data_IF_581966673883
#
_entry.id   IF_581966673883
#
_cell.length_a   1.000
_cell.length_b   1.000
_cell.length_c   1.000
_cell.angle_alpha   90.00
_cell.angle_beta   90.00
_cell.angle_gamma   90.00
#
_symmetry.space_group_name_H-M   'P 1'
#
loop_
_entity.id
_entity.type
_entity.pdbx_description
1 polymer ?
#
# COMPACT_ATOMS: atom_id res chain seq x y z
N UNK A 1 -27.69 -54.25 0.60
CA UNK A 1 -27.36 -52.97 -0.31
C UNK A 1 -28.05 -51.63 -0.08
N UNK A 2 -29.30 -51.60 0.90
CA UNK A 2 -29.77 -50.33 1.09
C UNK A 2 -29.28 -49.48 2.10
N UNK A 3 -28.39 -49.76 3.18
CA UNK A 3 -27.82 -49.43 4.01
C UNK A 3 -26.48 -48.26 3.52
N UNK A 4 -25.78 -48.12 2.90
CA UNK A 4 -24.73 -47.66 2.27
C UNK A 4 -25.15 -46.35 1.47
N UNK A 5 -26.46 -46.06 0.60
CA UNK A 5 -26.46 -44.99 0.16
C UNK A 5 -26.85 -43.80 1.23
N UNK A 6 -27.34 -44.02 1.72
CA UNK A 6 -27.47 -43.27 2.91
C UNK A 6 -26.48 -42.87 3.68
N UNK A 7 -25.32 -43.50 3.76
CA UNK A 7 -23.88 -42.69 4.64
C UNK A 7 -23.27 -41.73 3.47
N UNK A 8 -23.86 -41.66 2.68
CA UNK A 8 -22.70 -41.34 1.41
C UNK A 8 -23.58 -39.83 1.26
N UNK A 9 -24.93 -39.91 1.17
CA UNK A 9 -25.75 -38.71 1.01
C UNK A 9 -25.27 -37.72 2.27
N UNK A 10 -25.57 -38.07 3.36
CA UNK A 10 -24.55 -37.16 4.65
C UNK A 10 -23.63 -36.30 4.63
N UNK A 11 -22.39 -37.28 3.66
CA UNK A 11 -21.24 -36.99 4.05
C UNK A 11 -20.90 -35.43 2.32
N UNK A 12 -21.77 -35.77 1.76
CA UNK A 12 -22.14 -34.29 0.93
C UNK A 12 -22.49 -33.18 0.75
N UNK A 13 -23.25 -33.59 2.43
CA UNK A 13 -23.99 -31.61 3.09
C UNK A 13 -22.88 -30.95 3.40
N UNK A 14 -21.75 -31.48 3.74
CA UNK A 14 -21.09 -30.32 5.00
C UNK A 14 -19.93 -29.72 4.03
N UNK A 15 -19.69 -29.95 2.79
CA UNK A 15 -18.62 -29.00 2.00
C UNK A 15 -19.50 -27.63 1.53
N UNK A 16 -20.12 -27.48 1.93
CA UNK A 16 -20.58 -25.61 1.55
C UNK A 16 -21.29 -25.12 2.98
N UNK A 17 -20.48 -25.57 4.09
CA UNK A 17 -20.57 -23.74 4.83
C UNK A 17 -19.36 -23.21 4.34
N UNK A 18 -19.72 -22.59 3.26
CA UNK A 18 -19.13 -21.01 3.46
C UNK A 18 -19.45 -20.84 4.54
N UNK A 19 -18.34 -20.39 5.62
CA UNK A 19 -18.03 -19.55 6.95
C UNK A 19 -18.52 -18.27 6.58
N UNK A 20 -19.67 -18.06 6.86
CA UNK A 20 -20.72 -16.73 6.89
C UNK A 20 -19.59 -15.49 7.79
N UNK A 21 -19.03 -14.62 7.16
CA UNK A 21 -18.11 -13.55 7.71
C UNK A 21 -18.68 -13.02 8.72
N UNK A 22 -18.00 -12.83 9.99
CA UNK A 22 -18.12 -12.89 11.65
C UNK A 22 -18.06 -11.08 11.22
N UNK A 23 -18.95 -10.36 11.65
CA UNK A 23 -18.34 -8.72 12.00
C UNK A 23 -18.33 -8.88 13.44
N UNK A 24 -17.86 -7.50 13.76
CA UNK A 24 -17.60 -6.82 15.03
C UNK A 24 -18.48 -6.37 15.61
N UNK A 25 -19.37 -6.82 16.76
CA UNK A 25 -20.70 -5.96 16.99
C UNK A 25 -20.32 -4.52 17.46
N UNK A 26 -19.26 -4.30 17.54
CA UNK A 26 -19.07 -2.75 18.08
C UNK A 26 -17.80 -2.39 17.31
N UNK A 27 -17.47 -1.37 16.43
CA UNK A 27 -16.31 -0.46 16.20
C UNK A 27 -15.39 -0.51 17.72
N UNK A 28 -14.45 -0.64 17.40
CA UNK A 28 -12.86 -0.45 18.14
C UNK A 28 -13.26 1.78 18.49
N UNK A 29 -13.64 2.14 17.27
CA UNK A 29 -14.15 3.94 17.23
C UNK A 29 -15.28 3.90 18.32
N UNK A 30 -16.16 3.30 18.94
CA UNK A 30 -16.81 3.24 19.68
C UNK A 30 -16.88 4.41 21.29
N UNK A 31 -15.33 4.12 21.76
CA UNK A 31 -15.09 4.48 22.92
C UNK A 31 -13.34 5.04 22.92
N UNK A 32 -13.03 5.94 24.32
CA UNK A 32 -12.00 6.68 24.06
C UNK A 32 -11.80 7.74 23.35
N UNK A 33 -10.17 8.24 23.13
CA UNK A 33 -9.79 9.49 22.96
C UNK A 33 -9.00 8.86 21.85
N UNK A 34 -9.18 9.11 20.50
CA UNK A 34 -8.69 9.26 19.09
C UNK A 34 -8.10 10.76 18.58
N UNK A 35 -7.31 10.07 18.13
CA UNK A 35 -6.49 11.26 16.97
C UNK A 35 -5.88 10.40 15.78
N UNK A 36 -6.56 11.02 14.53
CA UNK A 36 -6.18 10.35 12.99
C UNK A 36 -5.14 10.97 12.59
N UNK A 37 -4.55 10.60 12.20
CA UNK A 37 -2.94 10.76 11.68
C UNK A 37 -2.88 10.17 9.87
N UNK A 38 -1.80 10.57 10.05
CA UNK A 38 -1.67 9.71 7.87
C UNK A 38 -0.32 10.14 7.44
N UNK A 39 0.27 9.08 6.68
CA UNK A 39 1.88 9.02 6.41
C UNK A 39 1.07 8.68 4.53
N UNK A 40 2.17 9.21 4.21
CA UNK A 40 2.42 9.28 2.24
C UNK A 40 3.37 8.54 1.76
N UNK A 41 4.08 7.74 2.47
CA UNK A 41 5.13 7.30 2.19
C UNK A 41 5.17 5.44 2.96
N UNK A 42 5.91 4.57 2.91
CA UNK A 42 6.21 3.68 3.90
C UNK A 42 7.33 4.05 3.99
N UNK A 43 7.47 3.01 5.78
CA UNK A 43 8.57 3.93 6.22
C UNK A 43 8.06 3.53 8.11
N UNK A 44 9.30 3.69 8.94
CA UNK A 44 9.07 4.34 10.62
C UNK A 44 8.86 5.41 10.58
N UNK A 45 7.89 5.44 11.63
CA UNK A 45 7.48 7.19 12.08
C UNK A 45 7.65 6.88 13.69
N UNK A 46 7.63 8.22 13.83
CA UNK A 46 8.06 8.73 15.04
C UNK A 46 6.85 9.61 16.00
N UNK A 47 6.34 9.04 16.92
CA UNK A 47 5.20 9.84 17.35
C UNK A 47 5.60 10.17 18.91
N UNK A 48 6.35 11.17 19.20
CA UNK A 48 6.40 11.86 20.65
C UNK A 48 5.26 12.11 21.70
N UNK A 49 5.62 12.66 22.57
CA UNK A 49 4.80 12.90 24.08
C UNK A 49 4.34 14.56 23.29
N UNK A 50 5.25 15.01 22.56
CA UNK A 50 5.14 16.21 22.47
C UNK A 50 3.91 16.19 21.10
N UNK A 51 3.96 15.46 20.30
CA UNK A 51 3.19 15.31 19.19
C UNK A 51 2.33 15.02 19.78
N UNK A 52 1.78 13.87 20.95
CA UNK A 52 0.59 13.96 21.43
C UNK A 52 -0.06 14.92 21.95
N UNK A 53 0.34 15.85 22.57
CA UNK A 53 -0.18 16.86 23.52
C UNK A 53 -0.05 18.03 22.53
N UNK A 54 0.25 17.95 21.49
CA UNK A 54 0.09 19.00 20.23
C UNK A 54 -1.55 18.77 19.66
N UNK A 55 -1.81 17.65 19.69
CA UNK A 55 -3.24 16.98 19.24
C UNK A 55 -4.55 16.75 20.32
N UNK A 56 -4.07 17.72 21.81
CA UNK A 56 -5.05 17.66 22.33
C UNK A 56 -4.85 16.50 23.62
N UNK A 57 -3.81 15.75 23.19
CA UNK A 57 -4.42 14.44 24.19
C UNK A 57 -3.38 14.69 25.61
N UNK A 58 -4.02 13.76 26.22
CA UNK A 58 -3.47 14.02 27.85
C UNK A 58 -2.16 13.24 27.97
N UNK A 59 -1.16 13.87 28.00
CA UNK A 59 0.23 13.36 28.37
C UNK A 59 0.37 12.66 30.00
N UNK A 60 1.48 12.47 30.09
CA UNK A 60 1.56 11.51 31.58
C UNK A 60 0.95 10.39 31.75
N UNK A 61 0.26 9.33 30.95
CA UNK A 61 -0.52 8.49 30.67
C UNK A 61 0.57 7.00 31.24
N UNK A 62 -0.04 6.03 31.51
CA UNK A 62 0.34 4.55 31.06
C UNK A 62 1.02 4.50 29.64
N UNK A 63 2.01 4.07 29.64
CA UNK A 63 2.50 3.77 28.09
C UNK A 63 2.25 2.99 27.90
N UNK A 64 1.84 1.85 28.52
CA UNK A 64 0.87 0.04 28.05
C UNK A 64 0.07 0.60 27.26
N UNK A 65 -0.96 1.99 27.82
CA UNK A 65 -2.16 2.12 27.53
C UNK A 65 -2.20 2.86 26.00
N UNK A 66 -1.27 3.49 25.22
CA UNK A 66 -1.22 3.97 24.14
C UNK A 66 -1.13 2.66 23.17
N UNK A 67 -2.37 3.07 22.04
CA UNK A 67 -2.58 1.77 20.77
C UNK A 67 -2.37 2.68 19.50
N UNK A 68 -1.64 2.41 18.19
CA UNK A 68 -2.04 3.24 17.29
C UNK A 68 -3.19 1.36 16.10
N UNK A 69 -3.81 2.27 15.66
CA UNK A 69 -4.74 1.48 14.92
C UNK A 69 -4.77 1.62 12.92
N UNK A 70 -5.01 0.63 12.25
CA UNK A 70 -5.21 0.88 10.78
C UNK A 70 -4.83 -0.01 10.09
N UNK A 71 -5.14 -0.36 8.83
CA UNK A 71 -4.96 -1.55 7.79
C UNK A 71 -3.46 -1.72 7.37
N UNK A 72 -3.15 -1.06 7.42
CA UNK A 72 -1.27 -0.56 6.88
C UNK A 72 -1.24 -0.26 5.44
N UNK A 73 -2.35 0.79 5.14
CA UNK A 73 -2.52 1.07 3.47
C UNK A 73 -3.10 0.35 2.39
N UNK A 74 -2.62 0.54 1.33
CA UNK A 74 -3.33 0.02 0.39
C UNK A 74 -4.37 0.38 -0.09
N UNK A 75 -5.30 -0.35 -1.05
CA UNK A 75 -6.23 -0.38 -1.49
C UNK A 75 -7.62 -1.38 -1.47
N UNK A 76 -8.37 -1.30 -0.73
CA UNK A 76 -9.33 -2.33 -0.64
C UNK A 76 -9.80 -2.82 -1.53
N UNK A 77 -9.77 -4.24 -1.86
CA UNK A 77 -9.99 -5.63 -2.84
C UNK A 77 -11.43 -5.05 -2.83
N UNK A 78 -11.86 -5.08 -4.31
CA UNK A 78 -12.96 -4.75 -4.48
C UNK A 78 -13.47 -6.29 -5.15
N UNK A 79 -12.94 -7.76 -5.37
CA UNK A 79 -14.14 -8.84 -4.80
C UNK A 79 -14.40 -9.07 -3.26
N UNK A 80 -15.95 -8.91 -3.46
CA UNK A 80 -16.27 -9.82 -2.11
C UNK A 80 -15.82 -10.80 -1.59
N UNK A 81 -15.12 -11.74 -2.56
CA UNK A 81 -14.52 -12.89 -1.66
C UNK A 81 -13.52 -12.97 -1.12
N UNK A 82 -12.20 -11.95 -1.33
CA UNK A 82 -11.47 -11.62 -0.83
C UNK A 82 -11.53 -11.10 0.85
N UNK A 83 -10.90 -11.68 1.47
CA UNK A 83 -10.63 -11.42 2.77
C UNK A 83 -10.23 -10.09 3.43
N UNK A 84 -10.69 -9.22 3.86
CA UNK A 84 -10.36 -8.02 4.92
C UNK A 84 -10.88 -7.41 5.83
N UNK A 85 -9.59 -7.45 6.84
CA UNK A 85 -10.21 -6.72 8.20
C UNK A 85 -11.36 -6.04 8.49
N UNK A 86 -12.01 -6.81 9.24
CA UNK A 86 -13.36 -5.93 9.61
C UNK A 86 -13.49 -4.71 10.24
N UNK A 87 -13.09 -4.69 11.22
CA UNK A 87 -12.46 -3.13 11.89
C UNK A 87 -11.12 -2.76 11.88
N UNK A 88 -10.89 -1.91 12.43
CA UNK A 88 -9.40 -1.59 12.32
C UNK A 88 -8.56 -2.15 13.38
N UNK A 89 -7.66 -2.75 12.27
CA UNK A 89 -6.76 -3.79 13.59
C UNK A 89 -5.69 -3.09 13.99
N UNK A 90 -5.14 -3.96 15.64
CA UNK A 90 -3.97 -2.75 15.76
C UNK A 90 -2.53 -2.93 15.20
N UNK A 91 -2.34 -2.33 15.15
CA UNK A 91 -0.39 -2.00 14.73
C UNK A 91 0.47 -2.22 16.20
N UNK A 92 1.50 -3.10 16.00
CA UNK A 92 2.36 -3.27 17.06
C UNK A 92 3.59 -1.95 17.06
N UNK A 93 3.37 -1.22 18.36
CA UNK A 93 4.48 -0.86 18.50
C UNK A 93 5.56 -0.53 19.10
N UNK A 94 6.62 0.13 19.14
CA UNK A 94 8.11 0.18 19.61
C UNK A 94 7.92 1.66 20.35
N UNK A 95 7.92 0.96 21.88
CA UNK A 95 7.84 2.36 22.95
C UNK A 95 8.75 2.57 23.44
N UNK A 96 9.44 3.51 23.45
CA UNK A 96 10.33 4.19 24.43
C UNK A 96 10.16 5.24 25.52
N UNK A 97 9.82 4.75 26.63
CA UNK A 97 9.35 5.51 28.05
C UNK A 97 10.34 5.74 28.79
N UNK A 98 11.69 5.79 28.40
CA UNK A 98 12.48 5.59 29.59
C UNK A 98 12.55 4.64 30.63
N UNK A 99 11.57 3.70 30.38
CA UNK A 99 11.42 2.57 31.61
C UNK A 99 10.48 2.90 32.86
N UNK A 100 9.59 3.76 32.86
CA UNK A 100 9.16 4.49 34.05
C UNK A 100 8.00 3.66 33.79
N UNK A 101 7.54 3.23 32.16
CA UNK A 101 5.82 2.96 32.57
C UNK A 101 5.05 4.20 32.47
N UNK A 102 5.11 5.22 31.83
CA UNK A 102 4.72 6.39 31.93
C UNK A 102 5.18 7.38 30.87
N UNK A 103 4.31 7.64 29.98
CA UNK A 103 4.61 8.32 28.64
C UNK A 103 4.56 9.55 28.64
N UNK A 104 5.86 10.58 29.12
CA UNK A 104 5.59 12.12 28.80
C UNK A 104 7.00 12.23 28.87
N UNK A 105 7.25 13.90 28.50
CA UNK A 105 8.66 14.01 28.43
C UNK A 105 9.38 13.88 27.33
N UNK A 106 10.29 13.53 26.94
CA UNK A 106 10.96 13.59 25.65
C UNK A 106 10.55 11.80 24.83
N UNK A 107 9.45 11.23 25.71
CA UNK A 107 8.81 9.74 25.14
C UNK A 107 8.59 9.88 23.96
N UNK A 108 8.82 8.89 23.13
CA UNK A 108 8.33 8.34 21.74
C UNK A 108 7.94 7.02 21.94
N UNK A 109 7.24 6.28 20.69
CA UNK A 109 6.97 5.15 20.22
C UNK A 109 7.53 5.30 18.44
N UNK A 110 7.88 4.05 18.03
CA UNK A 110 7.97 4.10 16.39
C UNK A 110 6.56 3.02 16.65
N UNK A 111 6.38 3.15 15.21
CA UNK A 111 6.09 2.40 14.08
C UNK A 111 6.06 2.19 12.85
N UNK A 112 5.46 1.07 12.24
CA UNK A 112 5.94 1.20 10.63
C UNK A 112 4.47 0.94 9.85
N UNK A 113 4.85 1.89 8.44
CA UNK A 113 3.50 2.89 7.55
C UNK A 113 4.17 2.06 6.35
N UNK A 114 3.09 1.17 5.66
CA UNK A 114 3.65 0.64 4.21
C UNK A 114 3.51 1.85 3.11
N UNK A 115 2.69 2.50 3.27
CA UNK A 115 2.33 3.37 2.88
C UNK A 115 1.08 3.62 2.10
N UNK A 116 0.34 4.83 1.52
CA UNK A 116 -0.30 4.05 0.50
C UNK A 116 -0.49 3.48 -0.86
N UNK A 117 0.51 3.46 -1.84
CA UNK A 117 0.68 2.60 -2.61
C UNK A 117 2.25 1.20 -2.47
N UNK A 118 1.62 0.18 -3.12
CA UNK A 118 2.37 -1.14 -2.40
C UNK A 118 3.07 -1.52 -3.46
N UNK A 119 4.51 -2.29 -3.23
CA UNK A 119 4.87 -3.23 -4.29
C UNK A 119 4.20 -4.56 -3.81
N UNK A 120 3.42 -5.65 -4.34
CA UNK A 120 2.74 -6.89 -4.11
C UNK A 120 3.64 -8.23 -5.03
N UNK A 121 4.74 -8.63 -3.84
CA UNK A 121 5.11 -9.77 -4.45
C UNK A 121 4.51 -11.22 -5.37
N UNK A 122 4.34 -11.37 -6.44
CA UNK A 122 3.59 -11.94 -7.26
C UNK A 122 3.73 -13.58 -7.76
N UNK A 123 3.75 -14.19 -6.50
CA UNK A 123 4.31 -15.46 -6.86
C UNK A 123 4.41 -16.37 -8.22
N UNK A 124 3.66 -16.14 -8.89
CA UNK A 124 3.47 -16.72 -10.72
C UNK A 124 4.45 -16.06 -11.38
N UNK A 125 4.72 -15.10 -11.03
CA UNK A 125 5.65 -14.53 -12.11
C UNK A 125 7.25 -14.51 -11.34
N UNK A 126 7.38 -14.09 -10.26
CA UNK A 126 8.52 -14.13 -8.83
C UNK A 126 8.56 -12.93 -9.08
N UNK A 127 7.84 -12.05 -9.31
CA UNK A 127 8.09 -10.22 -9.51
C UNK A 127 7.19 -9.68 -8.30
N UNK A 128 8.08 -8.16 -7.83
CA UNK A 128 6.98 -7.49 -7.70
C UNK A 128 5.96 -6.71 -8.61
N UNK A 129 4.71 -6.55 -8.32
CA UNK A 129 3.60 -5.33 -9.19
C UNK A 129 3.74 -4.65 -7.96
N UNK A 130 3.66 -3.66 -8.71
CA UNK A 130 2.89 -1.53 -8.31
C UNK A 130 1.17 -2.06 -7.66
N UNK A 131 0.88 -1.60 -6.98
CA UNK A 131 -0.56 -1.47 -7.25
C UNK A 131 -0.62 0.22 -6.33
N UNK A 132 -1.05 1.13 -7.22
CA UNK A 132 -1.44 2.11 -6.70
C UNK A 132 -2.54 2.61 -5.99
N UNK A 133 -2.67 3.29 -5.05
CA UNK A 133 -4.10 3.54 -4.40
C UNK A 133 -4.83 4.94 -5.42
N UNK A 134 -5.82 4.71 -6.36
CA UNK A 134 -6.26 6.01 -7.07
C UNK A 134 -7.13 6.64 -6.07
N UNK A 135 -7.21 6.44 -4.96
CA UNK A 135 -8.55 7.29 -4.08
C UNK A 135 -7.49 8.71 -2.93
N UNK A 136 -6.28 7.70 -2.74
CA UNK A 136 -5.69 8.87 -1.70
C UNK A 136 -3.96 8.67 -1.78
N UNK A 137 -3.71 9.52 -2.00
CA UNK A 137 -1.87 9.60 -1.80
C UNK A 137 -1.60 9.47 -0.34
N UNK A 138 -2.31 9.33 0.56
CA UNK A 138 -2.17 8.94 1.99
C UNK A 138 -2.68 7.84 2.57
N UNK A 139 -2.30 7.18 3.51
CA UNK A 139 -2.73 5.88 4.39
C UNK A 139 -3.10 6.85 5.99
N UNK A 140 -4.21 5.80 6.64
CA UNK A 140 -4.10 6.57 7.42
C UNK A 140 -4.39 5.95 9.05
N UNK A 141 -3.97 6.37 9.79
CA UNK A 141 -3.58 5.70 11.24
C UNK A 141 -4.71 6.24 12.46
N UNK A 142 -5.10 5.60 13.59
CA UNK A 142 -5.75 6.16 14.82
C UNK A 142 -5.01 5.82 15.72
N UNK A 143 -4.26 6.96 16.60
CA UNK A 143 -3.89 6.69 17.91
C UNK A 143 -5.15 7.03 18.94
N UNK A 144 -5.29 5.75 19.90
CA UNK A 144 -5.95 5.28 20.62
C UNK A 144 -5.13 5.95 21.92
N UNK A 145 -5.56 6.52 23.58
CA UNK A 145 -5.47 6.52 24.94
C UNK A 145 -6.57 5.53 25.30
N UNK A 146 -6.46 4.86 25.57
CA UNK A 146 -7.26 3.48 26.83
C UNK A 146 -6.74 3.39 27.52
N UNK A 147 -7.40 1.72 28.17
CA UNK A 147 -7.32 1.68 29.79
C UNK A 147 -7.18 0.32 29.49
N UNK A 148 -6.62 -0.60 28.36
CA UNK A 148 -5.92 -1.46 27.91
C UNK A 148 -4.57 -1.59 27.54
N UNK A 149 -3.88 -2.62 27.26
CA UNK A 149 -2.60 -2.21 27.04
C UNK A 149 -2.86 -2.43 25.53
N UNK A 150 -1.92 -2.45 24.88
CA UNK A 150 -1.43 -2.17 23.27
C UNK A 150 -0.48 -3.40 23.05
N UNK A 151 -0.31 -3.51 21.57
CA UNK A 151 0.34 -4.88 20.52
C UNK A 151 1.97 -4.00 20.96
N UNK A 152 2.66 -4.45 21.21
CA UNK A 152 4.07 -4.01 21.67
C UNK A 152 5.01 -5.12 20.16
N UNK A 153 5.98 -4.57 19.13
CA UNK A 153 7.02 -4.93 18.91
C UNK A 153 8.25 -5.83 19.97
N UNK A 154 8.44 -7.05 19.50
CA UNK A 154 9.49 -8.31 20.08
C UNK A 154 10.55 -7.92 19.34
N UNK A 155 11.24 -8.31 20.41
CA UNK A 155 12.49 -9.15 19.66
C UNK A 155 12.37 -10.61 18.78
N UNK A 156 12.42 -10.54 17.41
CA UNK A 156 12.62 -11.39 16.88
C UNK A 156 13.70 -12.65 17.34
N UNK A 157 13.48 -14.49 17.23
CA UNK A 157 14.38 -15.42 17.65
C UNK A 157 15.74 -14.92 16.81
N UNK A 158 16.86 -15.71 17.52
CA UNK A 158 18.14 -15.29 17.01
C UNK A 158 18.52 -16.54 16.02
N UNK A 159 18.71 -16.05 14.64
CA UNK A 159 19.10 -17.80 13.48
C UNK A 159 20.64 -17.04 13.86
N UNK A 160 20.96 -18.38 13.83
CA UNK A 160 22.20 -18.62 13.56
C UNK A 160 23.37 -17.94 12.05
N UNK A 161 24.34 -17.51 12.30
CA UNK A 161 24.82 -17.07 11.14
C UNK A 161 25.26 -17.96 9.63
N UNK A 162 24.20 -17.96 8.59
CA UNK A 162 24.72 -18.83 7.34
C UNK A 162 25.89 -18.60 6.53
N UNK A 163 26.18 -19.41 5.96
CA UNK A 163 27.22 -19.27 4.80
C UNK A 163 26.87 -18.36 3.55
N UNK A 164 25.57 -18.46 3.17
CA UNK A 164 25.19 -17.47 2.33
C UNK A 164 25.07 -15.93 2.82
N UNK A 165 26.00 -14.91 2.77
CA UNK A 165 26.23 -13.65 2.50
C UNK A 165 24.73 -12.66 1.30
N UNK A 166 24.22 -12.30 1.82
CA UNK A 166 23.25 -11.35 1.45
C UNK A 166 23.99 -9.69 0.98
N UNK A 167 24.71 -9.22 0.60
CA UNK A 167 24.80 -7.76 0.13
C UNK A 167 23.92 -6.74 -0.27
N UNK A 168 23.29 -7.60 -1.60
CA UNK A 168 22.47 -6.85 -2.45
C UNK A 168 21.26 -6.99 -2.59
N UNK A 169 20.15 -6.52 -2.95
CA UNK A 169 18.64 -6.82 -2.46
C UNK A 169 17.34 -6.45 -3.75
N UNK A 170 16.88 -6.78 -4.52
CA UNK A 170 15.73 -6.78 -5.53
C UNK A 170 15.13 -5.23 -5.22
N UNK A 171 15.68 -4.31 -5.87
CA UNK A 171 14.81 -2.98 -5.59
C UNK A 171 13.93 -2.83 -7.00
N UNK A 172 13.39 -1.91 -6.97
CA UNK A 172 12.06 -1.72 -7.73
C UNK A 172 11.82 -0.10 -7.85
N UNK A 173 11.58 0.39 -8.92
CA UNK A 173 11.49 1.91 -9.16
C UNK A 173 9.88 1.64 -9.85
N UNK A 174 9.07 2.85 -9.58
CA UNK A 174 8.13 3.33 -10.75
C UNK A 174 8.18 4.61 -11.01
N UNK A 175 7.87 5.13 -12.36
CA UNK A 175 7.85 6.19 -12.66
C UNK A 175 6.15 6.51 -13.49
N UNK A 176 5.10 7.43 -13.34
CA UNK A 176 3.58 7.56 -13.23
C UNK A 176 3.65 9.06 -12.78
N UNK A 177 2.41 9.69 -13.56
CA UNK A 177 2.21 11.12 -13.62
C UNK A 177 0.44 10.50 -14.20
N UNK A 178 -0.42 10.50 -13.38
CA UNK A 178 -1.62 11.21 -13.53
C UNK A 178 -2.03 12.57 -13.94
N UNK A 179 -2.18 12.91 -15.30
CA UNK A 179 -2.40 14.52 -15.13
C UNK A 179 -3.66 14.18 -16.31
N UNK A 180 -3.99 13.04 -17.19
CA UNK A 180 -5.17 13.09 -18.27
C UNK A 180 -5.60 11.90 -18.37
N UNK A 181 -7.41 12.44 -17.41
CA UNK A 181 -8.65 11.25 -17.89
C UNK A 181 -9.15 11.42 -19.06
N UNK A 182 -9.08 10.40 -20.05
CA UNK A 182 -9.95 10.59 -21.47
C UNK A 182 -11.37 10.69 -21.14
N UNK A 183 -12.12 10.13 -20.31
CA UNK A 183 -13.83 9.95 -19.80
C UNK A 183 -13.61 10.52 -18.92
N UNK A 184 -13.61 11.34 -18.11
CA UNK A 184 -13.02 12.33 -16.92
C UNK A 184 -14.03 11.72 -15.60
N UNK A 185 -13.62 10.28 -16.08
CA UNK A 185 -14.64 9.66 -14.93
C UNK A 185 -13.54 7.71 -14.69
N UNK A 186 -13.69 6.86 -13.78
CA UNK A 186 -13.30 5.89 -13.29
C UNK A 186 -11.64 6.08 -12.67
N UNK A 187 -10.70 5.21 -12.98
CA UNK A 187 -9.67 5.25 -12.23
C UNK A 187 -8.60 5.45 -13.23
N UNK A 188 -8.36 5.42 -14.84
CA UNK A 188 -7.19 5.17 -15.47
C UNK A 188 -7.05 6.57 -15.72
N UNK A 189 -6.04 7.24 -15.23
CA UNK A 189 -5.12 8.21 -15.93
C UNK A 189 -3.94 7.67 -16.66
N UNK A 190 -3.54 8.92 -17.24
CA UNK A 190 -2.28 8.95 -18.41
C UNK A 190 -1.67 10.04 -18.20
N UNK A 191 -0.23 9.70 -18.38
CA UNK A 191 0.75 11.20 -18.17
C UNK A 191 1.51 11.93 -19.24
N UNK A 192 2.43 11.97 -19.59
CA UNK A 192 3.55 12.41 -20.76
C UNK A 192 2.60 12.40 -21.83
N UNK A 193 1.97 13.29 -22.66
CA UNK A 193 1.63 13.60 -23.58
C UNK A 193 2.68 13.37 -25.17
N UNK A 194 2.37 12.98 -26.24
CA UNK A 194 3.38 12.58 -27.44
C UNK A 194 2.56 12.74 -28.42
N UNK A 195 2.90 13.49 -29.65
CA UNK A 195 2.14 13.82 -30.72
C UNK A 195 3.05 13.96 -31.90
N UNK A 196 2.82 13.99 -33.04
CA UNK A 196 3.09 14.37 -34.30
C UNK A 196 3.19 15.50 -34.92
N UNK A 197 2.03 16.12 -34.32
CA UNK A 197 1.43 17.31 -34.86
C UNK A 197 2.12 18.66 -34.11
N UNK A 198 2.43 19.62 -35.24
CA UNK A 198 3.37 20.92 -34.96
C UNK A 198 3.58 21.46 -33.51
N UNK A 199 4.17 21.68 -32.53
CA UNK A 199 4.17 22.20 -31.33
C UNK A 199 4.03 21.02 -30.33
N UNK A 200 3.72 19.86 -30.72
CA UNK A 200 3.76 18.66 -29.81
C UNK A 200 5.06 17.81 -29.61
N UNK A 201 5.90 17.36 -28.31
CA UNK A 201 6.69 16.52 -28.40
C UNK A 201 6.79 14.94 -28.66
N UNK A 202 7.36 14.52 -30.01
CA UNK A 202 7.26 13.31 -30.45
C UNK A 202 8.59 12.13 -29.60
N UNK A 203 9.21 12.72 -28.39
CA UNK A 203 9.99 12.21 -27.76
C UNK A 203 10.09 12.67 -26.32
N UNK A 204 10.57 11.74 -25.50
CA UNK A 204 10.64 12.37 -23.70
C UNK A 204 12.14 11.45 -23.44
N UNK A 205 12.72 12.16 -22.35
CA UNK A 205 13.78 11.19 -21.77
C UNK A 205 13.59 11.39 -20.54
N UNK A 206 13.90 10.53 -19.50
CA UNK A 206 13.67 10.46 -17.95
C UNK A 206 15.18 10.25 -17.89
N UNK A 207 15.77 10.61 -17.16
CA UNK A 207 17.25 10.92 -16.44
C UNK A 207 17.20 9.90 -15.09
N UNK A 208 17.53 8.48 -14.99
CA UNK A 208 17.16 7.83 -13.45
C UNK A 208 18.25 7.84 -13.07
N UNK A 209 18.79 8.05 -11.56
CA UNK A 209 19.92 8.20 -10.81
C UNK A 209 19.95 6.53 -9.91
N UNK A 210 20.81 5.51 -9.55
CA UNK A 210 20.42 4.87 -8.58
C UNK A 210 21.61 4.68 -7.90
N UNK A 211 21.86 5.52 -6.89
CA UNK A 211 23.16 5.21 -5.91
C UNK A 211 23.04 3.64 -5.46
N UNK A 212 24.01 2.83 -5.70
CA UNK A 212 24.37 1.63 -5.02
C UNK A 212 23.77 0.84 -6.33
N UNK A 213 23.17 0.84 -7.94
CA UNK A 213 23.18 0.18 -8.73
C UNK A 213 23.82 -1.00 -8.82
N UNK A 214 23.39 -2.64 -8.67
CA UNK A 214 24.50 -3.61 -8.66
C UNK A 214 24.90 -3.67 -10.47
N UNK A 215 26.47 -2.98 -10.93
CA UNK A 215 26.57 -2.86 -12.46
C UNK A 215 26.78 -4.41 -13.05
N UNK A 216 26.41 -4.65 -14.31
CA UNK A 216 26.77 -5.89 -14.89
C UNK A 216 25.21 -6.80 -14.85
N UNK A 217 24.17 -6.35 -13.79
CA UNK A 217 23.16 -7.70 -13.20
C UNK A 217 22.09 -7.40 -13.89
N UNK A 218 21.43 -8.14 -14.30
CA UNK A 218 20.20 -7.79 -15.14
C UNK A 218 19.02 -7.06 -14.31
N UNK A 219 18.74 -6.40 -15.45
CA UNK A 219 16.99 -5.22 -15.13
C UNK A 219 16.31 -5.87 -16.05
N UNK A 220 14.90 -5.89 -15.42
CA UNK A 220 13.53 -5.81 -16.33
C UNK A 220 12.99 -4.30 -16.11
N UNK A 221 12.41 -3.68 -17.69
CA UNK A 221 11.90 -3.08 -17.55
C UNK A 221 10.08 -2.93 -18.38
N UNK A 222 9.40 -2.84 -17.80
CA UNK A 222 7.83 -2.92 -17.73
C UNK A 222 7.33 -1.82 -17.97
N UNK A 223 6.74 -1.60 -18.77
CA UNK A 223 5.70 -0.49 -19.51
C UNK A 223 4.59 -0.84 -20.18
N UNK A 224 3.78 0.60 -19.70
CA UNK A 224 2.74 0.50 -20.47
C UNK A 224 2.46 2.30 -21.15
N UNK A 225 1.75 2.37 -22.24
CA UNK A 225 1.45 3.30 -23.07
C UNK A 225 0.04 2.87 -23.56
N UNK A 226 -0.71 4.33 -23.74
CA UNK A 226 -1.93 4.13 -24.98
C UNK A 226 -1.61 5.06 -25.89
N UNK A 227 -2.07 4.35 -27.35
CA UNK A 227 -2.23 5.38 -28.30
C UNK A 227 -3.42 5.54 -29.22
N UNK A 228 -3.54 6.62 -29.83
CA UNK A 228 -4.66 6.98 -30.69
C UNK A 228 -4.34 7.81 -31.48
N UNK A 229 -4.48 6.78 -33.10
CA UNK A 229 -4.36 6.84 -34.44
C UNK A 229 -5.52 6.54 -35.30
N UNK A 230 -5.63 7.25 -36.47
CA UNK A 230 -7.31 6.51 -37.26
C UNK A 230 -6.74 5.78 -38.61
N UNK A 231 -5.50 5.88 -38.71
CA UNK A 231 -5.08 5.26 -40.00
C UNK A 231 -4.19 3.81 -40.06
N UNK A 232 -3.55 4.65 -38.99
CA UNK A 232 -2.04 3.25 -39.22
C UNK A 232 -1.88 3.24 -37.67
N UNK A 233 -1.03 1.90 -37.39
CA UNK A 233 -0.57 1.51 -35.75
C UNK A 233 0.42 2.68 -35.41
N UNK A 234 0.33 3.33 -34.28
CA UNK A 234 1.18 3.96 -33.61
C UNK A 234 2.84 3.07 -33.40
N UNK A 235 4.11 3.03 -33.49
CA UNK A 235 4.70 2.46 -33.16
C UNK A 235 5.41 3.32 -31.88
N UNK A 236 5.78 3.03 -31.09
CA UNK A 236 6.67 3.70 -29.78
C UNK A 236 7.83 3.00 -28.89
N UNK A 237 8.88 3.18 -29.98
CA UNK A 237 10.36 2.02 -29.60
C UNK A 237 10.80 3.01 -27.86
N UNK A 238 10.97 2.12 -27.11
CA UNK A 238 11.10 2.41 -25.66
C UNK A 238 12.78 2.20 -25.93
N UNK A 239 13.37 3.36 -25.75
CA UNK A 239 15.33 3.00 -25.28
C UNK A 239 15.37 3.04 -24.28
N UNK A 240 16.77 2.75 -23.82
CA UNK A 240 17.54 2.52 -23.03
C UNK A 240 18.85 3.25 -23.44
N UNK A 241 19.49 3.90 -22.70
CA UNK A 241 20.45 5.09 -22.96
C UNK A 241 20.69 5.14 -24.44
N UNK A 242 19.56 5.47 -25.21
CA UNK A 242 20.08 5.51 -26.70
C UNK A 242 19.36 4.39 -27.34
N UNK A 243 19.96 2.82 -27.05
CA UNK A 243 19.60 2.15 -27.33
C UNK A 243 18.24 1.45 -27.69
N UNK A 244 17.15 0.94 -28.61
CA UNK A 244 15.70 0.83 -28.37
C UNK A 244 16.09 -1.01 -27.75
N UNK A 245 15.44 -0.85 -26.37
CA UNK A 245 15.34 -2.25 -25.91
C UNK A 245 14.04 -3.15 -26.51
N UNK A 246 12.92 -2.86 -26.94
CA UNK A 246 11.40 -2.70 -27.24
C UNK A 246 10.92 -2.08 -27.78
N UNK A 247 9.82 -2.50 -28.36
CA UNK A 247 8.85 -1.30 -29.23
C UNK A 247 7.55 -1.29 -28.49
N UNK A 248 6.15 -0.87 -28.09
CA UNK A 248 5.16 -1.02 -28.29
C UNK A 248 4.45 -0.50 -29.55
N UNK A 249 3.42 -1.29 -29.67
CA UNK A 249 2.81 -1.00 -31.18
C UNK A 249 1.30 -0.67 -30.75
N UNK A 250 0.20 0.51 -30.68
CA UNK A 250 -0.96 0.70 -30.57
C UNK A 250 -1.48 0.30 -32.03
N UNK A 251 -2.93 -0.66 -32.32
CA UNK A 251 -3.64 -0.65 -33.79
C UNK A 251 -4.23 0.71 -33.52
N UNK A 252 -4.69 1.31 -34.49
CA UNK A 252 -5.99 2.43 -34.92
C UNK A 252 -7.09 2.35 -35.03
N UNK A 253 -7.94 3.50 -33.98
CA UNK A 253 -9.36 3.17 -33.90
C UNK A 253 -9.96 3.53 -35.40
N UNK A 254 -11.13 2.91 -35.03
CA UNK A 254 -12.06 2.82 -36.42
C UNK A 254 -13.16 3.71 -36.49
N UNK A 255 -12.96 4.41 -35.25
CA UNK A 255 -13.97 5.80 -35.16
C UNK A 255 -15.59 5.61 -34.67
N UNK A 256 -15.83 4.34 -34.09
CA UNK A 256 -16.82 3.78 -33.60
C UNK A 256 -17.31 4.30 -32.05
N UNK A 257 -19.03 4.64 -32.23
CA UNK A 257 -19.23 5.10 -30.83
C UNK A 257 -18.73 4.06 -29.57
N UNK A 258 -18.45 3.12 -30.12
CA UNK A 258 -17.98 2.11 -28.82
C UNK A 258 -16.68 1.59 -28.39
N UNK A 259 -16.16 2.63 -29.09
CA UNK A 259 -14.52 2.01 -29.22
C UNK A 259 -14.26 2.53 -28.04
N UNK A 260 -12.87 2.18 -27.11
CA UNK A 260 -12.23 2.58 -26.21
C UNK A 260 -11.33 4.07 -27.05
N UNK A 261 -11.74 5.47 -25.75
CA UNK A 261 -10.61 6.70 -26.36
C UNK A 261 -9.23 6.42 -27.12
N UNK A 262 -8.59 5.37 -26.44
CA UNK A 262 -7.29 5.17 -27.03
C UNK A 262 -6.53 3.53 -26.86
N UNK A 263 -6.10 3.17 -27.53
CA UNK A 263 -6.04 1.74 -27.48
C UNK A 263 -4.08 1.18 -26.19
N UNK A 264 -4.45 0.42 -25.62
CA UNK A 264 -3.24 0.24 -24.88
C UNK A 264 -2.12 -0.50 -25.43
N UNK A 265 -0.72 -0.78 -24.68
CA UNK A 265 -0.18 -1.71 -24.98
C UNK A 265 0.43 -2.12 -23.55
N UNK A 266 1.00 -2.87 -23.65
CA UNK A 266 1.88 -3.18 -22.21
C UNK A 266 2.84 -4.14 -22.60
N UNK A 267 4.24 -3.67 -22.74
CA UNK A 267 5.20 -4.97 -22.82
C UNK A 267 6.34 -4.85 -21.75
N UNK A 268 7.38 -5.30 -22.05
CA UNK A 268 8.87 -5.40 -21.40
C UNK A 268 9.93 -5.82 -21.58
N UNK A 269 10.62 -5.62 -21.52
CA UNK A 269 12.19 -5.77 -22.31
C UNK A 269 13.22 -6.17 -20.62
N UNK A 270 13.86 -6.85 -21.30
CA UNK A 270 15.58 -6.77 -20.13
C UNK A 270 16.67 -6.34 -20.57
N UNK A 271 18.12 -6.16 -19.98
CA UNK A 271 18.98 -5.29 -20.13
C UNK A 271 19.97 -5.53 -18.75
N UNK A 272 20.89 -5.62 -19.52
CA UNK A 272 22.19 -5.02 -17.92
C UNK A 272 22.18 -3.66 -17.64
N UNK A 273 22.49 -3.47 -16.63
CA UNK A 273 23.28 -2.36 -15.45
C UNK A 273 24.62 -2.10 -15.98
N UNK A 274 24.75 -0.77 -16.49
CA UNK A 274 26.24 -0.28 -17.04
C UNK A 274 26.52 0.66 -16.13
N UNK A 275 25.75 1.20 -15.49
CA UNK A 275 25.97 2.24 -14.54
C UNK A 275 25.03 2.77 -13.54
N UNK A 276 24.84 3.55 -12.23
CA UNK A 276 23.95 3.90 -11.85
C UNK A 276 23.06 4.82 -12.68
N UNK A 277 23.60 5.73 -13.58
CA UNK A 277 23.01 6.26 -14.71
C UNK A 277 22.13 5.77 -15.42
N UNK A 278 20.73 5.61 -15.54
CA UNK A 278 20.03 4.90 -16.58
C UNK A 278 19.44 6.11 -17.20
N UNK A 279 19.07 6.71 -18.89
CA UNK A 279 18.21 7.40 -19.80
C UNK A 279 17.31 6.50 -20.19
N UNK A 280 15.94 6.45 -19.34
CA UNK A 280 14.81 5.44 -20.30
C UNK A 280 14.24 6.79 -21.41
N UNK A 281 14.32 6.56 -22.55
CA UNK A 281 13.51 7.24 -23.67
C UNK A 281 12.33 6.73 -24.22
N UNK A 282 11.30 7.00 -24.60
CA UNK A 282 10.16 7.12 -25.72
C UNK A 282 10.33 8.22 -26.66
N UNK A 283 9.93 7.72 -27.90
CA UNK A 283 9.65 8.18 -29.14
C UNK A 283 8.95 7.78 -29.48
N UNK A 284 7.54 8.50 -30.20
CA UNK A 284 6.14 8.21 -31.12
C UNK A 284 6.55 8.83 -32.62
N UNK A 285 6.69 7.38 -33.03
CA UNK A 285 6.78 7.02 -34.67
C UNK A 285 5.20 6.69 -34.82
N UNK A 286 4.63 8.08 -35.14
CA UNK A 286 3.37 7.59 -35.43
C UNK A 286 2.57 7.12 -36.95
N UNK A 287 2.18 7.20 -37.67
CA UNK A 287 1.75 6.44 -38.98
C UNK A 287 0.52 7.66 -39.17
N UNK A 288 0.11 8.50 -38.68
CA UNK A 288 -0.14 9.24 -39.33
C UNK A 288 -0.23 10.31 -38.73
N UNK A 289 -0.22 11.82 -39.55
CA UNK A 289 -0.19 13.32 -39.04
C UNK A 289 -0.72 13.88 -37.23
N UNK A 290 -2.02 13.16 -37.57
CA UNK A 290 -2.64 13.48 -36.00
C UNK A 290 -2.62 12.48 -34.91
N UNK A 291 -1.06 11.38 -35.25
CA UNK A 291 -1.04 10.66 -34.56
C UNK A 291 -0.74 10.97 -32.77
N UNK A 292 -1.64 10.44 -31.51
CA UNK A 292 -0.78 10.58 -30.54
C UNK A 292 -0.69 9.39 -29.78
N UNK A 293 -0.18 9.21 -28.42
CA UNK A 293 0.54 8.64 -27.12
C UNK A 293 0.56 9.22 -25.91
N UNK A 294 -0.24 8.49 -24.95
CA UNK A 294 0.26 8.64 -23.50
C UNK A 294 1.58 7.95 -22.82
N UNK A 295 2.20 7.91 -21.53
CA UNK A 295 2.81 7.37 -21.71
C UNK A 295 1.76 6.79 -20.04
N UNK A 296 1.52 5.68 -19.59
CA UNK A 296 0.78 5.35 -18.41
C UNK A 296 1.92 5.48 -17.29
N UNK A 297 2.62 4.17 -17.02
CA UNK A 297 3.43 4.24 -16.34
C UNK A 297 4.97 2.83 -16.64
N UNK A 298 6.21 3.57 -16.33
CA UNK A 298 6.90 2.12 -16.26
C UNK A 298 7.84 2.09 -15.05
N UNK A 299 7.94 0.73 -14.74
CA UNK A 299 8.85 -0.26 -13.95
C UNK A 299 10.11 -0.33 -14.29
N UNK A 300 11.23 -0.14 -13.10
CA UNK A 300 12.40 -1.00 -13.47
C UNK A 300 12.45 -1.99 -12.00
N UNK A 301 13.06 -2.94 -12.34
CA UNK A 301 13.57 -4.19 -11.54
C UNK A 301 14.66 -4.57 -11.63
N UNK A 302 15.83 -3.58 -10.83
CA UNK A 302 17.43 -4.53 -10.62
C UNK A 302 17.73 -4.89 -9.15
N UNK A 303 19.32 -4.87 -8.86
CA UNK A 303 20.11 -5.36 -8.44
C UNK A 303 20.39 -4.28 -7.69
N UNK A 304 20.30 -4.39 -6.34
CA UNK A 304 20.87 -2.90 -5.51
C UNK A 304 21.91 -3.40 -4.07
N UNK A 305 22.72 -2.20 -4.27
CA UNK A 305 23.64 -2.48 -2.92
C UNK A 305 23.05 -2.60 -1.60
N UNK A 306 23.01 -3.28 -0.75
CA UNK A 306 22.60 -3.09 0.77
C UNK A 306 24.08 -1.95 1.26
N UNK A 307 23.57 -0.52 0.89
CA UNK A 307 24.24 0.29 1.55
C UNK A 307 23.62 1.31 2.09
N UNK A 308 23.63 1.92 3.64
CA UNK A 308 22.98 3.13 4.17
C UNK A 308 23.47 4.35 3.63
N UNK A 309 24.89 4.46 2.79
CA UNK A 309 25.26 5.83 2.80
C UNK A 309 24.18 7.01 2.46
N UNK A 310 24.04 8.07 3.60
CA UNK A 310 23.41 9.34 2.97
C UNK A 310 21.69 8.89 3.50
N UNK A 311 20.98 7.48 3.81
CA UNK A 311 20.03 7.15 3.91
C UNK A 311 19.17 7.65 5.47
N UNK A 312 18.51 7.74 5.86
CA UNK A 312 17.43 7.62 6.97
C UNK A 312 16.72 6.23 7.24
N UNK A 313 16.79 5.91 6.03
CA UNK A 313 15.61 4.10 6.21
C UNK A 313 15.72 3.74 4.75
N UNK A 314 15.58 2.38 4.57
CA UNK A 314 15.88 1.49 3.33
C UNK A 314 15.38 0.16 3.65
N UNK A 315 14.16 0.18 2.94
CA UNK A 315 13.15 -0.35 2.77
C UNK A 315 14.08 -2.24 1.99
N UNK A 316 13.94 -3.31 1.90
CA UNK A 316 14.94 -4.39 1.17
C UNK A 316 14.51 -5.61 1.61
N UNK A 317 14.33 -6.10 0.27
CA UNK A 317 14.15 -7.87 0.42
C UNK A 317 14.67 -8.80 -0.93
N UNK A 318 15.40 -9.56 -0.58
CA UNK A 318 16.17 -10.38 -1.28
C UNK A 318 15.42 -12.21 -2.01
N UNK A 319 15.55 -11.68 -3.21
CA UNK A 319 14.54 -12.82 -3.70
C UNK A 319 15.28 -14.36 -3.88
N UNK A 320 16.79 -14.31 -4.07
CA UNK A 320 17.62 -14.69 -4.41
C UNK A 320 18.15 -15.99 -3.25
N UNK A 321 17.91 -15.02 -2.04
CA UNK A 321 18.44 -15.90 -0.56
C UNK A 321 16.95 -17.22 -0.55
N UNK A 322 15.71 -16.96 -0.91
CA UNK A 322 15.02 -17.48 -0.40
C UNK A 322 14.98 -18.94 -1.23
N UNK A 323 14.48 -20.07 0.13
CA UNK A 323 14.63 -21.39 -0.03
C UNK A 323 16.07 -22.15 -0.26
N UNK A 324 17.06 -21.08 -0.25
CA UNK A 324 18.53 -21.90 -0.96
C UNK A 324 18.99 -22.31 -0.07
N UNK A 325 19.15 -21.91 1.56
CA UNK A 325 19.62 -23.06 2.65
C UNK A 325 18.48 -22.79 3.98
N UNK A 326 17.73 -22.20 3.72
CA UNK A 326 16.73 -22.02 4.56
C UNK A 326 17.28 -20.91 6.08
N UNK A 327 18.61 -20.01 5.69
CA UNK A 327 18.79 -18.87 6.22
C UNK A 327 20.10 -18.34 5.88
N UNK A 328 19.99 -17.20 5.86
CA UNK A 328 21.12 -16.09 5.13
C UNK A 328 21.62 -15.17 6.09
N UNK A 329 22.84 -14.77 5.94
CA UNK A 329 23.56 -13.78 6.44
C UNK A 329 23.33 -12.22 5.60
N UNK A 330 22.80 -11.17 6.43
CA UNK A 330 22.93 -10.01 5.78
C UNK A 330 23.96 -9.08 6.09
N UNK A 331 24.69 -8.05 5.60
CA UNK A 331 25.77 -7.27 5.48
C UNK A 331 25.48 -5.69 5.05
N UNK A 332 25.07 -5.09 5.65
CA UNK A 332 24.71 -3.71 4.98
C UNK A 332 25.26 -2.51 5.65
N UNK A 333 26.26 -2.31 4.51
CA UNK A 333 27.39 -1.06 4.72
C UNK A 333 26.91 0.34 5.20
N UNK A 334 28.03 0.71 5.83
CA UNK A 334 27.33 2.15 6.45
C UNK A 334 26.00 2.32 7.74
N UNK A 335 26.08 0.87 8.60
CA UNK A 335 25.40 0.77 9.26
C UNK A 335 25.09 1.43 10.61
N UNK A 336 26.16 1.97 11.02
CA UNK A 336 26.69 2.52 11.87
C UNK A 336 25.25 3.36 12.34
N UNK A 337 24.87 3.19 13.84
CA UNK A 337 23.48 4.15 14.46
C UNK A 337 22.22 3.35 13.87
N UNK A 338 22.35 2.10 13.01
CA UNK A 338 20.66 2.08 12.22
C UNK A 338 20.07 0.53 13.13
N UNK A 339 18.78 0.29 12.76
CA UNK A 339 18.51 -0.83 13.59
C UNK A 339 17.93 -1.44 12.20
N UNK A 340 17.44 -2.84 12.43
CA UNK A 340 16.63 -3.62 11.34
C UNK A 340 15.37 -4.18 12.01
N UNK A 341 14.10 -3.91 11.52
CA UNK A 341 12.76 -4.84 11.49
C UNK A 341 12.35 -5.80 10.31
N UNK A 342 12.06 -6.88 10.52
CA UNK A 342 10.87 -7.68 9.65
C UNK A 342 9.80 -6.84 10.00
N UNK A 343 9.79 -6.82 8.66
CA UNK A 343 7.81 -6.15 8.17
C UNK A 343 7.19 -6.54 7.67
N UNK A 344 7.50 -8.06 7.20
CA UNK A 344 6.80 -8.90 6.64
C UNK A 344 5.57 -8.83 7.00
N UNK A 345 5.19 -8.95 8.10
CA UNK A 345 3.83 -8.48 8.20
C UNK A 345 3.64 -7.12 8.89
N UNK A 346 2.65 -6.15 8.36
CA UNK A 346 2.99 -5.01 8.81
C UNK A 346 1.96 -4.85 10.08
N UNK A 347 1.38 -5.52 10.93
CA UNK A 347 0.73 -4.97 11.96
C UNK A 347 1.10 -5.52 13.06
N UNK A 348 2.51 -6.49 12.72
CA UNK A 348 3.33 -7.15 13.68
C UNK A 348 4.70 -6.66 13.22
N UNK A 349 5.67 -5.75 12.99
CA UNK A 349 6.71 -6.19 12.99
C UNK A 349 7.92 -6.58 13.88
N UNK A 350 9.15 -6.84 13.61
CA UNK A 350 9.82 -7.81 14.60
C UNK A 350 11.06 -6.96 14.70
N UNK A 351 11.90 -7.02 15.80
CA UNK A 351 13.16 -6.50 15.83
C UNK A 351 14.31 -7.48 15.76
N UNK A 352 15.31 -7.51 14.77
CA UNK A 352 15.89 -8.43 14.26
C UNK A 352 17.16 -8.09 15.22
N UNK A 353 17.72 -8.75 16.16
CA UNK A 353 18.95 -8.51 16.70
C UNK A 353 20.14 -8.72 15.46
N UNK A 354 21.19 -7.39 15.71
CA UNK A 354 21.84 -7.11 14.49
C UNK A 354 23.33 -6.64 15.52
N UNK A 355 24.56 -6.48 14.72
CA UNK A 355 25.79 -7.01 15.40
C UNK A 355 26.76 -6.02 14.39
N UNK A 356 27.28 -4.92 14.58
CA UNK A 356 28.38 -4.14 13.87
C UNK A 356 29.38 -5.29 14.29
N UNK A 357 30.00 -5.17 12.49
CA UNK A 357 31.40 -5.39 12.62
C UNK A 357 32.41 -4.58 11.04
N UNK A 358 33.05 -3.63 12.05
CA UNK A 358 33.15 -1.94 11.74
C UNK A 358 32.37 -1.40 11.39
N UNK A 359 32.19 -0.96 9.90
CA UNK A 359 31.14 0.09 9.88
C UNK A 359 29.71 -0.40 9.18
N UNK A 360 30.08 -2.03 8.94
CA UNK A 360 28.90 -2.75 8.56
C UNK A 360 28.10 -3.22 9.74
N UNK A 361 26.95 -3.26 9.24
CA UNK A 361 25.85 -3.67 10.50
C UNK A 361 25.01 -4.99 9.74
N UNK A 362 24.87 -6.36 10.31
CA UNK A 362 25.07 -7.42 10.39
C UNK A 362 23.65 -8.34 10.92
N UNK A 363 23.44 -8.90 10.49
CA UNK A 363 21.83 -9.97 11.08
C UNK A 363 21.94 -10.98 10.25
N UNK A 364 20.81 -11.97 11.04
CA UNK A 364 20.86 -13.16 9.78
C UNK A 364 19.48 -13.33 10.37
N UNK A 365 19.03 -14.46 9.17
CA UNK A 365 17.20 -14.47 9.56
C UNK A 365 17.00 -16.14 8.82
N UNK A 366 15.98 -16.39 8.86
CA UNK A 366 15.82 -16.90 7.95
C UNK A 366 15.18 -17.10 6.42
N UNK A 367 15.46 -18.28 5.63
CA UNK A 367 14.89 -17.92 4.02
C UNK A 367 14.00 -18.55 3.84
N UNK A 368 13.03 -19.16 4.58
CA UNK A 368 12.17 -20.34 4.19
C UNK A 368 11.10 -19.79 2.86
N UNK A 369 10.96 -17.89 3.70
CA UNK A 369 10.29 -17.49 2.85
C UNK A 369 10.78 -16.32 2.68
N UNK A 370 9.71 -15.55 1.68
CA UNK A 370 10.52 -14.20 1.35
C UNK A 370 10.07 -13.39 2.90
N UNK A 371 11.47 -12.63 3.37
CA UNK A 371 10.94 -11.42 4.11
C UNK A 371 11.23 -10.00 3.62
N UNK A 372 10.42 -8.93 4.23
CA UNK A 372 10.61 -7.77 3.87
C UNK A 372 10.92 -7.09 5.03
N UNK A 373 12.03 -6.17 4.52
CA UNK A 373 13.14 -5.64 5.98
C UNK A 373 13.35 -4.07 5.95
N UNK A 374 12.78 -3.29 7.16
CA UNK A 374 13.32 -2.03 7.19
C UNK A 374 14.69 -1.50 8.12
N UNK A 375 15.76 -1.22 7.20
CA UNK A 375 16.61 -0.70 8.01
C UNK A 375 16.92 0.63 8.27
N UNK A 376 17.00 1.36 9.43
CA UNK A 376 16.77 3.07 9.74
C UNK A 376 17.50 3.23 11.05
N UNK A 377 17.76 5.27 10.86
CA UNK A 377 18.16 5.23 11.96
C UNK A 377 16.90 6.06 12.81
N UNK A 378 16.70 5.64 13.91
CA UNK A 378 15.68 6.26 15.14
C UNK A 378 15.87 7.23 15.58
N UNK A 379 17.35 8.35 15.28
CA UNK A 379 17.52 9.34 15.46
C UNK A 379 17.16 10.15 14.28
N UNK A 380 16.61 9.74 12.96
CA UNK A 380 16.31 10.37 11.43
C UNK A 380 15.28 10.04 11.35
N UNK A 381 14.33 9.75 11.74
CA UNK A 381 12.78 10.10 11.52
C UNK A 381 11.95 10.46 11.56
N UNK A 382 10.40 10.39 11.09
CA UNK A 382 9.81 11.66 10.55
C UNK A 382 8.80 11.23 11.39
N UNK A 383 8.07 12.42 11.87
CA UNK A 383 6.54 12.07 12.22
C UNK A 383 5.54 12.22 11.65
N UNK A 384 4.42 11.22 11.26
CA UNK A 384 3.11 11.01 10.93
C UNK A 384 2.55 12.57 10.84
N UNK A 385 1.71 12.84 9.66
CA UNK A 385 1.15 13.92 9.39
C UNK A 385 0.05 14.34 10.47
N UNK A 386 -0.74 15.21 11.40
CA UNK A 386 -1.64 15.47 12.06
C UNK A 386 -2.55 15.73 11.49
N UNK A 387 -3.58 14.77 11.46
CA UNK A 387 -5.41 15.54 11.12
C UNK A 387 -6.13 15.94 12.17
N UNK A 388 -6.12 15.57 13.29
CA UNK A 388 -6.56 16.05 14.42
C UNK A 388 -7.09 14.88 15.03
N UNK A 389 -8.57 15.31 16.22
CA UNK A 389 -9.75 14.61 16.99
C UNK A 389 -10.32 13.60 16.13
N UNK A 390 -10.56 12.42 16.15
CA UNK A 390 -11.81 11.90 16.19
C UNK A 390 -12.94 11.58 16.68
N UNK A 391 -14.15 11.93 16.60
CA UNK A 391 -15.47 11.55 17.61
C UNK A 391 -15.81 10.15 17.81
N UNK A 392 -16.10 9.64 18.64
CA UNK A 392 -16.50 8.37 18.80
C UNK A 392 -17.49 8.03 18.07
N UNK A 393 -17.66 6.60 16.86
CA UNK A 393 -18.33 6.35 16.17
C UNK A 393 -18.87 4.82 16.45
N UNK A 394 -20.18 4.08 16.07
CA UNK A 394 -19.97 3.05 15.85
C UNK A 394 -20.81 2.46 15.02
N UNK A 395 -21.11 2.17 13.71
CA UNK A 395 -21.30 1.71 12.62
C UNK A 395 -21.47 0.12 12.31
N UNK A 396 -20.26 -0.12 13.30
CA UNK A 396 -20.56 -1.84 13.46
C UNK A 396 -21.74 -2.42 14.62
N UNK A 397 -21.84 -0.93 15.70
CA UNK A 397 -23.25 -1.31 16.42
C UNK A 397 -24.55 -0.84 15.50
N UNK A 398 -24.60 -0.79 14.61
CA UNK A 398 -26.20 -0.14 13.47
C UNK A 398 -26.85 -1.46 13.51
N UNK A 399 -27.80 -1.00 13.84
CA UNK A 399 -28.77 -2.47 13.72
C UNK A 399 -29.26 -2.85 12.22
N UNK A 400 -30.11 -3.11 11.41
CA UNK A 400 -30.74 -3.89 10.42
C UNK A 400 -31.81 -2.84 9.77
N UNK A 401 -30.93 -1.75 9.43
CA UNK A 401 -32.07 -0.50 8.54
C UNK A 401 -32.82 -1.15 7.58
N UNK A 402 -33.67 -0.62 6.84
CA UNK A 402 -34.47 -1.10 5.58
C UNK A 402 -33.89 0.12 4.74
N UNK A 403 -33.44 1.39 5.26
CA UNK A 403 -32.69 2.16 4.25
C UNK A 403 -31.59 3.04 4.77
N UNK A 404 -30.24 2.89 3.88
CA UNK A 404 -28.71 3.74 4.43
C UNK A 404 -28.84 4.69 3.68
N UNK A 405 -28.61 6.11 3.57
CA UNK A 405 -28.63 6.72 3.55
C UNK A 405 -27.04 7.48 3.56
N UNK A 406 -26.55 7.52 2.58
CA UNK A 406 -24.88 8.16 2.97
C UNK A 406 -24.84 9.91 2.32
N UNK A 407 -24.64 10.59 2.99
CA UNK A 407 -24.88 12.11 2.81
C UNK A 407 -23.32 12.39 3.24
N UNK A 408 -22.61 13.55 2.80
CA UNK A 408 -21.64 14.38 3.29
C UNK A 408 -22.49 15.30 4.32
N UNK A 409 -21.77 15.62 5.22
CA UNK A 409 -22.01 16.69 6.63
C UNK A 409 -22.70 17.80 6.26
N UNK A 410 -22.43 18.13 5.07
CA UNK A 410 -23.32 19.44 4.67
C UNK A 410 -24.70 19.45 4.09
N UNK A 411 -25.29 18.18 3.70
CA UNK A 411 -26.22 17.63 3.70
C UNK A 411 -27.24 16.77 4.81
N UNK A 412 -26.44 17.06 5.80
CA UNK A 412 -27.18 15.96 7.02
C UNK A 412 -28.78 16.21 7.57
N UNK A 413 -28.80 17.74 7.27
CA UNK A 413 -30.43 18.78 7.57
C UNK A 413 -31.40 17.33 6.59
N UNK A 414 -30.73 17.56 5.52
CA UNK A 414 -31.65 17.37 3.95
C UNK A 414 -31.93 15.60 4.15
N UNK A 415 -30.80 15.09 4.30
CA UNK A 415 -30.66 13.64 4.60
C UNK A 415 -31.89 13.32 5.48
N UNK A 416 -31.39 13.80 6.62
CA UNK A 416 -32.30 13.39 8.02
C UNK A 416 -34.13 13.58 7.57
N UNK A 417 -34.20 14.84 6.72
CA UNK A 417 -35.66 14.96 6.37
C UNK A 417 -35.88 14.12 5.63
N UNK A 418 -35.48 13.31 4.36
CA UNK A 418 -35.59 12.07 3.53
C UNK A 418 -35.84 11.07 4.56
N UNK A 419 -34.75 10.62 5.76
CA UNK A 419 -34.85 9.78 6.19
C UNK A 419 -36.38 9.84 6.86
N UNK A 420 -36.71 10.51 7.31
CA UNK A 420 -38.24 11.08 8.43
C UNK A 420 -39.37 10.91 7.54
N UNK A 421 -39.23 11.35 6.22
CA UNK A 421 -40.45 11.19 5.51
C UNK A 421 -40.53 9.90 4.87
N UNK A 422 -39.49 8.72 4.97
CA UNK A 422 -39.92 7.48 4.42
C UNK A 422 -40.08 6.74 5.79
N UNK A 423 -39.85 7.05 6.88
CA UNK A 423 -40.08 6.78 8.17
C UNK A 423 -41.52 6.74 8.46
N UNK A 424 -42.27 7.82 7.71
CA UNK A 424 -43.57 8.53 8.16
C UNK A 424 -44.16 7.99 7.04
N UNK A 425 -44.24 7.72 6.11
CA UNK A 425 -44.83 7.56 4.84
C UNK A 425 -44.91 5.83 4.24
N UNK A 426 -43.89 5.38 4.30
CA UNK A 426 -43.77 3.90 3.69
C UNK A 426 -43.39 3.14 5.14
N UNK A 427 -42.91 3.37 6.27
CA UNK A 427 -42.55 2.84 7.35
C UNK A 427 -41.52 1.98 7.45
N UNK A 428 -40.47 2.62 6.47
CA UNK A 428 -38.96 2.26 7.14
C UNK A 428 -38.11 3.10 8.05
N UNK A 429 -36.85 2.11 8.45
CA UNK A 429 -36.03 2.23 9.26
C UNK A 429 -35.44 2.41 8.47
N UNK A 430 -34.86 4.12 8.29
CA UNK A 430 -33.61 4.79 7.65
C UNK A 430 -32.48 5.33 9.08
N UNK A 431 -31.24 4.60 8.46
CA UNK A 431 -29.92 4.97 8.43
C UNK A 431 -29.55 6.52 8.00
N UNK A 432 -29.04 7.48 8.54
CA UNK A 432 -28.13 8.60 8.37
C UNK A 432 -26.71 8.49 8.49
N UNK A 433 -25.57 8.15 7.75
CA UNK A 433 -24.15 8.19 7.93
C UNK A 433 -23.64 8.83 7.13
N UNK A 434 -22.42 9.25 7.45
CA UNK A 434 -21.07 10.47 6.45
C UNK A 434 -20.12 9.76 6.34
N UNK A 435 -20.03 9.72 4.95
CA UNK A 435 -19.07 9.27 4.36
C UNK A 435 -17.36 9.07 5.52
N UNK A 436 -16.91 10.26 6.05
CA UNK A 436 -15.74 9.56 6.71
C UNK A 436 -16.22 8.99 7.91
N UNK A 437 -16.97 8.81 8.29
CA UNK A 437 -17.49 7.67 9.45
C UNK A 437 -17.45 6.47 9.14
N UNK A 438 -17.94 6.04 7.62
CA UNK A 438 -17.47 4.81 6.98
C UNK A 438 -16.39 4.78 6.77
N UNK A 439 -15.90 5.30 5.87
CA UNK A 439 -14.36 5.40 5.47
C UNK A 439 -13.42 4.58 7.18
N UNK A 440 -13.84 5.63 7.69
CA UNK A 440 -13.41 5.40 9.52
C UNK A 440 -12.81 3.93 10.06
N UNK A 441 -14.20 3.13 10.11
CA UNK A 441 -14.25 2.28 10.22
C UNK A 441 -14.26 1.15 9.09
N UNK A 442 -14.15 1.28 7.55
CA UNK A 442 -14.04 0.16 6.79
C UNK A 442 -13.11 0.31 5.84
N UNK A 443 -12.19 1.21 5.67
CA UNK A 443 -11.19 1.89 4.84
C UNK A 443 -9.77 2.60 5.58
N UNK A 444 -9.99 2.35 6.89
CA UNK A 444 -8.82 2.78 7.68
C UNK A 444 -8.46 4.22 7.69
N UNK A 445 -10.06 5.06 7.00
CA UNK A 445 -10.10 6.43 7.10
C UNK A 445 -9.46 6.95 5.71
N UNK A 446 -8.94 6.35 4.59
CA UNK A 446 -8.59 6.34 3.50
C UNK A 446 -10.34 6.65 2.56
N UNK A 447 -10.42 7.52 1.69
CA UNK A 447 -11.68 7.60 0.75
C UNK A 447 -11.72 6.91 0.19
N UNK A 448 -11.87 5.51 0.13
CA UNK A 448 -11.94 4.16 -0.67
C UNK A 448 -13.58 3.41 -0.94
N UNK A 449 -14.33 3.73 -2.33
CA UNK A 449 -15.48 3.45 -2.22
C UNK A 449 -15.96 2.36 -1.94
N UNK A 450 -15.07 1.29 -1.85
CA UNK A 450 -15.73 -0.03 -1.24
C UNK A 450 -15.14 0.01 0.31
N UNK A 451 -15.28 1.17 1.01
CA UNK A 451 -15.85 0.82 2.18
C UNK A 451 -17.17 1.10 2.32
N UNK A 452 -17.49 1.92 1.61
CA UNK A 452 -19.18 1.66 1.74
C UNK A 452 -19.93 0.35 0.72
N UNK A 453 -19.11 -0.13 0.24
CA UNK A 453 -19.78 -1.80 -0.22
C UNK A 453 -19.47 -2.50 1.04
N UNK A 454 -18.38 -2.18 1.30
CA UNK A 454 -17.99 -2.95 2.87
C UNK A 454 -19.22 -3.06 4.07
N UNK A 455 -19.73 -1.71 4.06
CA UNK A 455 -20.19 -1.21 4.78
C UNK A 455 -21.74 -2.05 4.66
N UNK A 456 -22.21 -1.81 3.52
CA UNK A 456 -23.51 -2.71 2.83
C UNK A 456 -23.67 -3.68 2.93
N UNK A 457 -21.95 -4.57 2.36
CA UNK A 457 -22.12 -5.72 2.85
C UNK A 457 -22.54 -6.38 3.91
N UNK A 458 -21.57 -5.47 5.14
CA UNK A 458 -21.98 -6.18 6.57
C UNK A 458 -23.43 -6.20 7.33
N UNK A 459 -24.14 -5.28 6.56
CA UNK A 459 -25.45 -5.21 7.16
C UNK A 459 -26.49 -6.45 6.30
N UNK A 460 -25.99 -6.53 4.76
CA UNK A 460 -26.70 -7.72 4.14
C UNK A 460 -26.53 -9.08 4.93
N UNK A 461 -25.35 -9.46 5.18
CA UNK A 461 -24.72 -10.68 5.68
C UNK A 461 -25.38 -11.12 7.10
N UNK A 462 -25.42 -9.52 8.11
CA UNK A 462 -26.04 -9.69 9.83
C UNK A 462 -27.68 -10.20 9.36
#
# INVERSE_FOLDING_TARGET
>A
MKRWFTMFALLGMVLFAEGQRRYAAVSVLSAGQWTKVSVDHQGIYTVSAAFLKNAGLTTAIPSANIRIFGTGGGVLPESNQQAIADDLPEVAVDMNDGGDGVFDGNDFFLFYAPGPDQWIFQPTTSEFGFQKNPYSDQSFYFINIGNTPGKRITEMPVVSNSSTVVVEFDEHYRHELDSINFLRSGKEWYGEPFGTQTGKLSSRDFNLNFSGAVVGTDFTLHSEVVGRSFEQPNRMPVLLNGQTLFEHSTPPLVGTLLEPAANMSRKSGKGKLTGNGLVVGYKLNGGSASAEAWLNWFELHFRRSLDLQGLSQLAFRDLKSVGATGTASFSIRNGSGFVVWDVSDPLLPGKLKTNLSGADLRFANETSKLHEYMAFNPAQLEAPIMLGTVANQNLHGVGQPNMVIVADKSMSAEAKRLADFHAQKDGLTAVVVEPEQVYNEFSSGAPDPTAIRNFMKMLFDR
#
